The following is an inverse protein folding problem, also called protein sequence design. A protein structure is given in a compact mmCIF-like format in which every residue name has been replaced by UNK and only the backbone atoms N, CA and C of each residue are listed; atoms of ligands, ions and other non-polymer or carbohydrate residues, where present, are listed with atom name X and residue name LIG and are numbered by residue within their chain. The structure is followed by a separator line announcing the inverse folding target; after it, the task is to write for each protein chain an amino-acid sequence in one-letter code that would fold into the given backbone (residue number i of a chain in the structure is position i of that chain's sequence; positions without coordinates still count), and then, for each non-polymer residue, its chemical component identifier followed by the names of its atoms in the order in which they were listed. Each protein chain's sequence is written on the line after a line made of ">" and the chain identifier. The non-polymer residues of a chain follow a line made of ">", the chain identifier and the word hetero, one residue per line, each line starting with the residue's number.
data_IF_886143709444
#
_entry.id   IF_886143709444
#
_cell.length_a   1.000
_cell.length_b   1.000
_cell.length_c   1.000
_cell.angle_alpha   90.00
_cell.angle_beta   90.00
_cell.angle_gamma   90.00
#
_symmetry.space_group_name_H-M   'P 1'
#
loop_
_entity.id
_entity.type
_entity.pdbx_description
1 polymer ?
#
# COMPACT_ATOMS: atom_id res chain seq x y z
N UNK A 1 -30.06 -36.35 -13.56
CA UNK A 1 -30.08 -34.57 -13.77
C UNK A 1 -29.88 -34.24 -12.78
N UNK A 2 -29.63 -34.82 -11.84
CA UNK A 2 -28.89 -34.21 -10.66
C UNK A 2 -27.84 -33.58 -10.72
N UNK A 3 -26.71 -34.20 -11.10
CA UNK A 3 -25.46 -33.65 -11.61
C UNK A 3 -25.42 -32.41 -12.71
N UNK A 4 -26.12 -31.90 -13.18
CA UNK A 4 -26.74 -30.77 -14.08
C UNK A 4 -26.90 -29.75 -13.22
N UNK A 5 -27.61 -29.94 -12.29
CA UNK A 5 -27.85 -28.82 -11.47
C UNK A 5 -26.83 -28.48 -10.53
N UNK A 6 -26.32 -29.23 -10.05
CA UNK A 6 -25.02 -29.63 -8.83
C UNK A 6 -23.66 -28.89 -9.93
N UNK A 7 -23.92 -28.67 -10.94
CA UNK A 7 -22.34 -28.17 -11.86
C UNK A 7 -23.07 -26.45 -12.38
N UNK A 8 -24.16 -26.61 -12.61
CA UNK A 8 -25.13 -24.95 -12.37
C UNK A 8 -25.11 -24.42 -11.38
N UNK A 9 -25.23 -25.14 -10.39
CA UNK A 9 -25.54 -24.28 -8.93
C UNK A 9 -23.64 -23.99 -8.49
N UNK A 10 -22.63 -24.62 -8.93
CA UNK A 10 -21.47 -24.33 -8.62
C UNK A 10 -21.49 -23.29 -9.85
N UNK A 11 -21.06 -23.36 -11.13
CA UNK A 11 -21.38 -21.99 -11.22
C UNK A 11 -21.25 -20.76 -11.49
N UNK A 12 -22.81 -20.73 -10.74
CA UNK A 12 -23.75 -19.73 -10.08
C UNK A 12 -22.44 -19.00 -9.06
N UNK A 13 -22.46 -19.70 -8.19
CA UNK A 13 -21.78 -19.79 -6.50
C UNK A 13 -20.78 -18.79 -7.09
N UNK A 14 -19.61 -19.91 -8.22
CA UNK A 14 -18.35 -19.32 -8.54
C UNK A 14 -18.23 -17.87 -9.30
N UNK A 15 -19.49 -18.00 -10.08
CA UNK A 15 -19.64 -16.32 -10.84
C UNK A 15 -20.60 -15.09 -9.70
N UNK A 16 -20.89 -15.50 -8.46
CA UNK A 16 -21.47 -14.85 -7.59
C UNK A 16 -20.26 -14.20 -6.67
N UNK A 17 -19.51 -15.18 -6.14
CA UNK A 17 -18.38 -15.13 -5.53
C UNK A 17 -17.35 -14.28 -5.95
N UNK A 18 -16.60 -14.08 -7.79
CA UNK A 18 -16.13 -13.60 -8.37
C UNK A 18 -16.51 -12.16 -8.64
N UNK A 19 -18.10 -11.83 -9.10
CA UNK A 19 -19.01 -10.82 -9.05
C UNK A 19 -18.66 -9.72 -7.58
N UNK A 20 -18.97 -10.76 -6.57
CA UNK A 20 -18.47 -9.63 -5.15
C UNK A 20 -17.07 -9.65 -4.99
N UNK A 21 -16.31 -10.09 -5.42
CA UNK A 21 -14.58 -9.91 -5.59
C UNK A 21 -14.60 -8.63 -5.93
N UNK A 22 -14.91 -8.63 -7.39
CA UNK A 22 -14.70 -7.86 -8.13
C UNK A 22 -15.06 -6.19 -7.39
N UNK A 23 -16.63 -6.48 -7.23
CA UNK A 23 -17.01 -5.27 -6.31
C UNK A 23 -16.37 -4.49 -4.83
N UNK A 24 -15.57 -5.82 -4.27
CA UNK A 24 -15.02 -5.51 -2.75
C UNK A 24 -13.89 -4.72 -3.61
N UNK A 25 -12.75 -5.22 -4.49
CA UNK A 25 -11.77 -5.02 -4.75
C UNK A 25 -11.95 -3.52 -5.34
N UNK A 26 -12.76 -2.73 -6.04
CA UNK A 26 -12.45 -1.90 -6.61
C UNK A 26 -14.00 -0.94 -6.17
N UNK A 27 -14.13 -0.97 -4.63
CA UNK A 27 -14.60 0.04 -3.49
C UNK A 27 -14.18 1.15 -4.21
N UNK A 28 -15.29 2.06 -3.98
CA UNK A 28 -15.06 3.68 -3.89
C UNK A 28 -14.48 4.08 -2.88
N UNK A 29 -13.75 2.98 -1.54
CA UNK A 29 -13.03 3.65 -0.57
C UNK A 29 -11.63 3.41 -1.28
N UNK A 30 -11.25 2.47 -1.71
CA UNK A 30 -10.19 1.90 -2.42
C UNK A 30 -9.44 3.16 -3.12
N UNK A 31 -10.03 3.71 -3.73
CA UNK A 31 -9.80 4.55 -4.96
C UNK A 31 -9.38 6.01 -4.37
N UNK A 32 -10.59 6.49 -2.83
CA UNK A 32 -10.62 7.82 -2.66
C UNK A 32 -9.00 7.40 -1.16
N UNK A 33 -8.71 6.30 -0.76
CA UNK A 33 -7.64 6.67 0.00
C UNK A 33 -6.68 6.43 -1.01
N UNK A 34 -6.49 5.69 -2.10
CA UNK A 34 -5.44 5.76 -3.08
C UNK A 34 -5.16 7.27 -3.17
N UNK A 35 -5.91 8.22 -3.84
CA UNK A 35 -5.80 9.51 -3.99
C UNK A 35 -5.43 10.22 -2.86
N UNK A 36 -6.04 10.53 -1.56
CA UNK A 36 -6.05 10.86 -0.23
C UNK A 36 -4.48 10.66 -0.25
N UNK A 37 -4.06 8.90 0.22
CA UNK A 37 -2.63 8.61 0.36
C UNK A 37 -1.46 9.50 -0.56
N UNK A 38 -1.37 9.39 -1.88
CA UNK A 38 -0.92 10.38 -3.16
C UNK A 38 -0.97 11.38 -2.89
N UNK A 39 -2.01 12.49 -2.18
CA UNK A 39 -2.06 13.74 -1.77
C UNK A 39 -1.28 14.26 -0.66
N UNK A 40 -0.93 13.15 0.16
CA UNK A 40 -0.29 13.45 1.50
C UNK A 40 1.09 12.80 1.51
N UNK A 41 1.54 11.83 0.63
CA UNK A 41 2.66 11.75 0.04
C UNK A 41 3.38 12.92 -0.52
N UNK A 42 2.58 13.56 -1.54
CA UNK A 42 3.25 14.59 -2.39
C UNK A 42 3.52 15.62 -1.15
N UNK A 43 2.22 16.20 -0.21
CA UNK A 43 2.49 17.19 0.49
C UNK A 43 3.82 16.91 1.44
N UNK A 44 4.57 15.67 2.22
CA UNK A 44 5.71 14.99 2.64
C UNK A 44 6.64 15.79 2.01
N UNK A 45 7.12 15.44 0.67
CA UNK A 45 7.48 15.13 -0.53
C UNK A 45 8.21 17.23 -0.73
N UNK A 46 7.17 18.07 -1.17
CA UNK A 46 7.21 19.28 -0.81
C UNK A 46 7.21 19.89 0.30
N UNK A 47 7.31 19.64 1.53
CA UNK A 47 7.48 19.64 2.68
C UNK A 47 6.55 20.77 2.93
N UNK A 48 4.97 20.22 2.78
CA UNK A 48 3.51 20.70 3.08
C UNK A 48 2.87 20.15 4.09
N UNK A 49 3.45 19.12 4.53
CA UNK A 49 2.76 18.08 5.52
C UNK A 49 2.93 18.69 6.57
N UNK A 50 1.35 18.45 7.50
CA UNK A 50 1.01 19.35 8.88
C UNK A 50 0.70 18.18 9.74
N UNK A 51 1.32 18.44 10.83
CA UNK A 51 0.63 17.26 12.30
C UNK A 51 -0.83 17.65 11.89
N UNK A 52 -1.72 18.10 11.80
CA UNK A 52 -2.70 17.62 11.81
C UNK A 52 -3.15 16.35 10.41
N UNK A 53 -2.37 16.13 9.54
CA UNK A 53 -2.34 15.15 8.43
C UNK A 53 -2.16 13.65 9.16
N UNK A 54 -1.78 13.28 10.33
CA UNK A 54 -1.60 12.16 10.77
C UNK A 54 -2.89 11.20 10.95
N UNK A 55 -3.70 12.00 11.31
CA UNK A 55 -5.33 11.36 11.39
C UNK A 55 -5.79 10.77 9.94
N UNK A 56 -5.42 11.73 8.87
CA UNK A 56 -5.76 11.39 7.43
C UNK A 56 -5.09 10.14 7.45
N UNK A 57 -3.36 9.82 7.76
CA UNK A 57 -2.64 8.72 7.21
C UNK A 57 -3.50 7.62 8.10
N UNK A 58 -3.46 7.78 9.23
CA UNK A 58 -4.06 6.62 10.04
C UNK A 58 -5.29 5.92 9.16
N UNK A 59 -6.00 6.70 9.35
CA UNK A 59 -7.62 6.58 8.41
C UNK A 59 -6.93 6.00 6.63
N UNK A 60 -6.54 6.47 6.16
CA UNK A 60 -6.46 5.75 4.99
C UNK A 60 -5.74 4.74 4.61
N UNK A 61 -4.19 4.72 5.42
CA UNK A 61 -3.72 3.78 5.75
C UNK A 61 -4.57 2.02 6.35
N UNK A 62 -5.28 2.21 6.93
CA UNK A 62 -5.77 1.03 7.69
C UNK A 62 -7.05 1.19 7.01
N UNK A 63 -7.83 1.92 6.07
CA UNK A 63 -8.82 1.16 4.52
C UNK A 63 -7.93 0.68 3.80
N UNK A 64 -6.37 0.91 3.62
CA UNK A 64 -5.81 0.27 2.03
C UNK A 64 -4.90 -0.80 2.89
N UNK A 65 -5.28 -1.42 4.27
CA UNK A 65 -4.43 -2.47 4.80
C UNK A 65 -5.49 -3.38 4.48
N UNK A 66 -6.58 -3.38 4.35
CA UNK A 66 -7.56 -4.63 3.99
C UNK A 66 -7.52 -4.72 2.64
N UNK A 67 -6.45 -3.78 1.92
CA UNK A 67 -6.45 -4.53 0.31
C UNK A 67 -5.12 -4.61 0.11
N UNK A 68 -3.93 -5.60 0.72
CA UNK A 68 -2.32 -5.45 0.60
C UNK A 68 -1.84 -5.23 -1.10
N UNK A 69 -2.89 -6.00 -1.90
CA UNK A 69 -2.21 -5.99 -2.94
C UNK A 69 -2.11 -4.22 -3.69
N UNK A 70 -3.57 -3.72 -3.29
CA UNK A 70 -3.10 -2.21 -4.04
C UNK A 70 -2.65 -1.44 -3.24
N UNK A 71 -2.15 -2.00 -1.87
CA UNK A 71 -1.57 -1.07 -0.79
C UNK A 71 0.41 -1.38 -1.49
N UNK A 72 0.75 -2.46 -2.03
CA UNK A 72 2.01 -2.58 -2.42
C UNK A 72 2.17 -2.02 -3.57
N UNK A 73 0.89 -2.12 -4.45
CA UNK A 73 1.16 -1.28 -5.73
C UNK A 73 1.48 0.36 -5.77
N UNK A 74 0.35 0.66 -4.95
CA UNK A 74 0.65 2.27 -4.71
C UNK A 74 2.16 2.40 -4.04
N UNK A 75 2.77 1.82 -2.80
CA UNK A 75 3.79 2.19 -2.23
C UNK A 75 4.96 1.22 -3.32
N UNK A 76 5.17 0.73 -4.29
CA UNK A 76 5.71 0.54 -4.98
C UNK A 76 5.94 1.97 -6.08
N UNK A 77 5.02 2.65 -6.62
CA UNK A 77 4.15 3.82 -7.51
C UNK A 77 5.00 5.03 -6.60
N UNK A 78 4.95 5.19 -5.40
CA UNK A 78 4.77 6.48 -4.34
C UNK A 78 5.74 6.44 -4.01
N UNK A 79 6.35 5.37 -2.78
CA UNK A 79 7.12 5.28 -2.03
C UNK A 79 6.16 5.47 -0.72
N UNK A 80 5.18 5.50 -0.72
CA UNK A 80 4.23 5.37 0.28
C UNK A 80 4.81 5.37 1.51
N UNK A 81 5.53 3.91 2.00
CA UNK A 81 5.90 3.75 3.68
C UNK A 81 6.94 4.69 3.63
N UNK A 82 8.26 5.01 3.28
CA UNK A 82 8.98 5.97 3.27
C UNK A 82 8.39 7.14 2.98
N UNK A 83 7.44 7.67 2.35
CA UNK A 83 6.58 8.87 2.59
C UNK A 83 6.19 8.91 4.05
N UNK A 84 5.43 8.01 4.51
CA UNK A 84 5.03 7.82 5.93
C UNK A 84 5.83 8.17 7.29
N UNK A 85 7.34 7.39 6.93
CA UNK A 85 8.09 7.48 7.77
C UNK A 85 8.86 9.02 7.66
N UNK A 86 8.86 9.38 6.72
CA UNK A 86 9.04 10.87 6.79
C UNK A 86 8.79 11.77 7.00
N UNK A 87 7.12 11.65 7.23
CA UNK A 87 6.07 12.49 7.75
C UNK A 87 6.05 12.67 9.47
N UNK A 88 6.46 11.05 9.98
CA UNK A 88 6.29 10.90 10.82
C UNK A 88 7.90 11.17 11.98
N UNK A 89 8.96 11.42 10.88
CA UNK A 89 10.06 11.74 11.56
C UNK A 89 10.19 13.31 11.81
N UNK A 90 9.45 14.01 11.03
CA UNK A 90 9.25 15.08 10.51
C UNK A 90 8.08 15.99 12.01
N UNK A 91 6.92 15.44 11.97
CA UNK A 91 5.95 15.60 12.51
C UNK A 91 5.73 14.55 14.24
N UNK A 92 6.26 13.74 14.56
CA UNK A 92 5.70 13.00 15.67
C UNK A 92 7.62 12.00 16.17
N UNK A 93 8.53 12.71 15.70
CA UNK A 93 9.70 11.82 16.25
C UNK A 93 9.84 11.08 17.56
N UNK A 94 9.44 11.25 18.60
CA UNK A 94 8.84 9.89 19.52
C UNK A 94 7.91 8.75 19.43
N UNK A 95 7.04 8.76 17.82
CA UNK A 95 6.39 7.67 18.07
C UNK A 95 7.09 6.18 17.91
N UNK A 96 6.50 5.82 18.93
CA UNK A 96 7.57 4.34 19.42
C UNK A 96 7.69 3.59 18.60
N UNK A 97 6.62 3.59 17.19
CA UNK A 97 6.55 2.55 15.82
C UNK A 97 7.20 3.29 14.49
N UNK A 98 8.19 4.29 14.82
CA UNK A 98 8.92 5.20 13.76
C UNK A 98 9.91 4.17 13.51
N UNK A 99 10.64 3.19 14.67
CA UNK A 99 11.58 2.18 14.07
C UNK A 99 11.67 0.82 13.56
N UNK A 100 9.87 0.21 13.72
CA UNK A 100 9.78 -0.63 12.86
C UNK A 100 9.08 -0.61 11.58
N UNK A 101 8.46 0.98 11.55
CA UNK A 101 8.07 1.49 10.45
C UNK A 101 9.15 1.47 9.04
N UNK A 102 10.67 2.49 9.76
CA UNK A 102 11.68 2.41 9.26
C UNK A 102 12.46 0.87 8.49
N UNK A 103 12.60 -0.21 9.67
CA UNK A 103 12.85 -1.48 8.98
C UNK A 103 11.80 -2.11 7.58
N UNK A 104 10.74 -2.05 8.12
CA UNK A 104 9.73 -2.13 7.04
C UNK A 104 10.16 -1.55 5.88
N UNK A 105 10.22 -0.12 5.69
CA UNK A 105 10.53 0.37 4.44
C UNK A 105 12.12 0.31 3.50
N UNK A 106 12.31 -0.05 4.25
CA UNK A 106 14.23 -0.51 4.30
C UNK A 106 14.16 -1.33 3.63
N UNK A 107 13.51 -2.59 3.78
CA UNK A 107 13.62 -4.05 3.55
C UNK A 107 12.51 -4.20 1.72
N UNK A 108 11.52 -3.30 1.71
CA UNK A 108 11.44 -2.75 0.80
C UNK A 108 12.23 -2.44 -0.85
N UNK A 109 12.96 -1.77 -0.40
CA UNK A 109 14.24 -0.96 -1.10
C UNK A 109 15.11 -2.08 -1.37
N UNK A 110 15.16 -3.39 -0.81
CA UNK A 110 16.16 -4.74 -1.17
C UNK A 110 14.95 -5.33 -2.08
N UNK A 111 14.00 -5.81 -1.91
CA UNK A 111 12.86 -6.74 -2.67
C UNK A 111 12.81 -6.03 -3.71
N UNK A 112 12.94 -4.53 -4.30
CA UNK A 112 12.93 -4.35 -5.76
C UNK A 112 14.37 -3.94 -6.29
N UNK A 113 15.22 -4.27 -5.32
CA UNK A 113 16.53 -4.53 -6.19
C UNK A 113 17.39 -6.27 -6.39
N UNK A 114 16.64 -7.07 -6.90
CA UNK A 114 16.97 -8.32 -7.37
C UNK A 114 18.45 -7.98 -8.48
N UNK A 115 18.96 -6.57 -8.13
CA UNK A 115 20.27 -6.22 -8.70
C UNK A 115 21.19 -6.05 -7.62
N UNK A 116 21.86 -6.97 -7.31
CA UNK A 116 23.13 -6.64 -6.59
C UNK A 116 23.35 -5.89 -7.09
N UNK A 117 24.01 -4.63 -6.47
CA UNK A 117 25.62 -3.58 -6.57
C UNK A 117 26.36 -4.45 -6.54
N UNK A 118 26.97 -5.52 -7.94
CA UNK A 118 27.98 -6.17 -8.09
C UNK A 118 29.17 -4.53 -8.30
N UNK A 119 29.87 -4.44 -7.28
CA UNK A 119 31.08 -3.67 -7.34
C UNK A 119 32.11 -3.77 -9.01
N UNK A 120 31.68 -2.54 -9.33
CA UNK A 120 32.62 -2.20 -10.65
C UNK A 120 33.75 -1.26 -10.18
N UNK A 121 34.30 -1.53 -8.99
CA UNK A 121 35.41 -0.46 -8.99
C UNK A 121 36.20 -0.59 -10.11
N UNK A 122 36.93 0.40 -11.23
CA UNK A 122 37.79 0.39 -11.79
C UNK A 122 38.94 0.03 -11.53
N UNK A 123 39.68 -0.82 -12.52
CA UNK A 123 41.15 -1.79 -12.26
C UNK A 123 41.85 -1.09 -13.19
N UNK A 124 42.76 -0.16 -12.10
CA UNK A 124 43.74 0.30 -12.57
C UNK A 124 44.61 -0.55 -13.30
#
# INVERSE_FOLDING_TARGET
>A
MDNVILWIGLALLIAFLTFMNQKQLYSSKVKQAYRELRELTEKVRLERSEASDLYRWEVELAEMEKHPNELNKLDAEIGLRQAFVMYLERHSPLDVRLPSLKEAAAHQKDSVWGIKMGDYGPKK
#
